data_IF_185060556078
#
_entry.id   IF_185060556078
#
_cell.length_a   1.000
_cell.length_b   1.000
_cell.length_c   1.000
_cell.angle_alpha   90.00
_cell.angle_beta   90.00
_cell.angle_gamma   90.00
#
_symmetry.space_group_name_H-M   'P 1'
#
loop_
_entity.id
_entity.type
_entity.pdbx_description
1 polymer ?
#
# COMPACT_ATOMS: atom_id res chain seq x y z
N UNK A 1 52.30 -66.85 33.67
CA UNK A 1 52.26 -65.17 33.94
C UNK A 1 53.19 -64.89 32.80
N UNK A 2 52.72 -64.49 31.69
CA UNK A 2 53.56 -64.18 30.71
C UNK A 2 54.38 -63.14 31.01
N UNK A 3 56.04 -63.13 30.36
CA UNK A 3 56.76 -62.14 30.64
C UNK A 3 56.55 -60.78 30.03
N UNK A 4 56.90 -59.92 31.30
CA UNK A 4 56.55 -58.60 31.34
C UNK A 4 57.76 -58.13 30.17
N UNK A 5 57.25 -57.61 29.22
CA UNK A 5 58.35 -57.21 28.33
C UNK A 5 58.23 -55.48 28.89
N UNK A 6 59.66 -55.09 29.47
CA UNK A 6 59.75 -54.17 30.04
C UNK A 6 60.28 -53.49 28.36
N UNK A 7 59.30 -52.33 28.13
CA UNK A 7 59.69 -51.49 26.76
C UNK A 7 60.31 -50.59 27.62
N UNK A 8 61.71 -50.06 26.38
CA UNK A 8 62.92 -49.20 26.56
C UNK A 8 62.05 -47.76 26.04
N UNK A 9 62.87 -47.20 26.67
CA UNK A 9 62.18 -45.35 26.40
C UNK A 9 62.66 -44.99 24.78
N UNK A 10 63.40 -45.90 23.89
CA UNK A 10 63.47 -45.89 22.55
C UNK A 10 62.45 -46.72 22.23
N UNK A 11 61.77 -47.25 22.70
CA UNK A 11 60.28 -48.34 21.75
C UNK A 11 59.22 -47.69 22.48
N UNK A 12 59.23 -46.40 23.19
CA UNK A 12 58.28 -45.47 23.54
C UNK A 12 58.10 -44.10 23.13
N UNK A 13 59.32 -43.54 22.28
CA UNK A 13 59.77 -42.34 21.55
C UNK A 13 59.81 -42.41 19.82
N UNK A 14 58.15 -42.15 19.22
CA UNK A 14 58.36 -41.89 18.15
C UNK A 14 59.03 -40.46 17.85
N UNK A 15 60.07 -40.14 17.37
CA UNK A 15 60.58 -38.85 16.91
C UNK A 15 61.03 -38.76 15.41
N UNK A 16 60.60 -37.40 15.48
CA UNK A 16 60.79 -37.06 13.99
C UNK A 16 62.25 -36.20 14.01
N UNK A 17 63.13 -36.67 13.34
CA UNK A 17 64.63 -35.84 12.85
C UNK A 17 63.99 -34.51 11.85
N UNK A 18 64.09 -33.14 12.94
CA UNK A 18 64.49 -32.21 12.19
C UNK A 18 65.14 -32.06 10.66
N UNK A 19 66.25 -32.65 11.15
CA UNK A 19 66.95 -32.43 9.64
C UNK A 19 66.57 -32.58 8.45
N UNK A 20 65.67 -34.03 8.64
CA UNK A 20 65.18 -34.40 7.53
C UNK A 20 63.59 -33.56 6.84
N UNK A 21 63.47 -32.03 7.63
CA UNK A 21 62.72 -31.44 7.17
C UNK A 21 63.15 -30.05 6.06
N UNK A 22 62.29 -29.28 4.60
CA UNK A 22 63.10 -28.59 4.02
C UNK A 22 62.51 -27.62 4.34
N UNK A 23 62.52 -27.26 5.62
CA UNK A 23 62.63 -25.80 6.13
C UNK A 23 63.11 -25.59 7.83
N UNK A 24 63.65 -24.20 8.25
CA UNK A 24 63.81 -23.80 9.22
C UNK A 24 63.03 -23.56 10.17
N UNK A 25 61.59 -22.53 9.48
CA UNK A 25 60.89 -22.21 10.51
C UNK A 25 59.59 -22.49 9.69
N UNK A 26 58.54 -22.66 10.61
CA UNK A 26 56.87 -22.64 9.96
C UNK A 26 56.56 -21.65 9.45
N UNK A 27 57.35 -20.57 9.68
CA UNK A 27 56.82 -19.64 8.93
C UNK A 27 57.22 -19.25 7.25
N UNK A 28 58.24 -19.90 6.95
CA UNK A 28 58.82 -20.50 5.79
C UNK A 28 57.78 -21.45 5.17
N UNK A 29 56.84 -21.79 5.21
CA UNK A 29 55.76 -22.79 4.46
C UNK A 29 54.61 -21.76 3.97
N UNK A 30 54.22 -22.23 2.59
CA UNK A 30 53.16 -21.28 2.23
C UNK A 30 51.89 -22.13 3.37
N UNK A 31 51.14 -21.49 3.15
CA UNK A 31 49.22 -22.15 3.68
C UNK A 31 49.19 -23.04 2.50
N UNK A 32 48.58 -24.12 3.39
CA UNK A 32 48.21 -25.32 2.66
C UNK A 32 46.42 -24.85 2.01
N UNK A 33 45.77 -24.79 1.12
CA UNK A 33 45.20 -24.60 0.85
C UNK A 33 43.97 -25.90 0.33
N UNK A 34 44.52 -26.95 0.70
CA UNK A 34 43.97 -27.92 0.81
C UNK A 34 43.99 -28.85 2.26
N UNK A 35 42.57 -29.44 2.64
CA UNK A 35 42.48 -30.21 3.51
C UNK A 35 42.65 -31.77 3.83
N UNK A 36 43.70 -31.68 4.52
CA UNK A 36 44.36 -32.87 4.58
C UNK A 36 43.37 -34.10 4.87
N UNK A 37 43.25 -34.99 4.75
CA UNK A 37 42.81 -36.76 5.72
C UNK A 37 41.09 -36.53 5.23
N UNK A 38 40.85 -35.34 4.52
CA UNK A 38 38.90 -35.30 4.12
C UNK A 38 38.86 -35.47 2.72
N UNK A 39 39.36 -36.23 2.27
CA UNK A 39 38.57 -36.89 0.47
C UNK A 39 37.42 -36.99 1.01
N UNK A 40 36.70 -37.80 1.17
CA UNK A 40 35.09 -37.81 0.90
C UNK A 40 34.21 -36.62 1.52
N UNK A 41 35.20 -36.00 2.13
CA UNK A 41 33.86 -34.90 2.75
C UNK A 41 34.30 -33.69 1.68
N UNK A 42 35.81 -33.59 0.94
CA UNK A 42 35.66 -32.61 0.00
C UNK A 42 34.98 -32.61 -1.05
N UNK A 43 35.12 -34.14 -1.61
CA UNK A 43 33.86 -34.88 -2.74
C UNK A 43 32.52 -34.54 -2.64
N UNK A 44 31.82 -34.24 -1.34
CA UNK A 44 30.33 -34.29 -1.20
C UNK A 44 30.44 -32.41 -1.21
N UNK A 45 31.22 -31.95 -0.86
CA UNK A 45 30.76 -30.55 -1.07
C UNK A 45 31.23 -30.21 -2.09
N UNK A 46 32.15 -30.46 -3.23
CA UNK A 46 32.11 -30.06 -4.72
C UNK A 46 30.58 -30.53 -5.55
N UNK A 47 30.45 -32.15 -4.89
CA UNK A 47 29.19 -32.59 -5.79
C UNK A 47 28.12 -31.48 -5.05
N UNK A 48 27.38 -30.82 -3.89
CA UNK A 48 26.90 -30.29 -2.81
C UNK A 48 26.71 -28.65 -4.31
N UNK A 49 28.08 -28.33 -4.22
CA UNK A 49 28.03 -26.71 -5.31
C UNK A 49 27.86 -26.93 -6.55
N UNK A 50 28.07 -27.90 -7.60
CA UNK A 50 27.71 -28.34 -8.54
C UNK A 50 25.77 -28.81 -8.72
N UNK A 51 25.43 -29.20 -7.39
CA UNK A 51 24.13 -29.49 -7.80
C UNK A 51 23.33 -28.16 -7.89
N UNK A 52 23.00 -27.47 -8.20
CA UNK A 52 21.69 -26.44 -8.48
C UNK A 52 20.38 -26.59 -9.24
N UNK A 53 19.98 -27.64 -7.66
CA UNK A 53 18.39 -28.25 -7.88
C UNK A 53 17.73 -27.35 -6.25
N UNK A 54 16.54 -27.29 -6.29
CA UNK A 54 15.57 -26.69 -5.13
C UNK A 54 15.65 -27.70 -4.13
N UNK A 55 15.77 -27.63 -3.04
CA UNK A 55 16.23 -28.99 -2.27
C UNK A 55 17.09 -29.64 -1.32
N UNK A 56 18.33 -29.12 -2.68
CA UNK A 56 19.65 -29.81 -2.50
C UNK A 56 20.27 -29.47 -1.17
N UNK A 57 20.35 -29.10 -0.23
CA UNK A 57 21.51 -28.90 1.02
C UNK A 57 22.62 -29.65 1.74
N UNK A 58 23.23 -28.93 1.62
CA UNK A 58 24.57 -29.36 2.65
C UNK A 58 24.42 -29.43 4.15
N UNK A 59 24.23 -30.98 4.68
CA UNK A 59 24.72 -30.58 6.09
C UNK A 59 26.29 -31.29 6.23
N UNK A 60 26.68 -31.00 7.44
CA UNK A 60 28.31 -31.26 7.59
C UNK A 60 28.33 -31.46 9.31
N UNK A 61 28.77 -32.84 9.55
CA UNK A 61 28.86 -33.58 10.36
C UNK A 61 30.25 -34.07 10.82
N UNK A 62 30.53 -33.70 12.43
CA UNK A 62 32.18 -34.11 12.66
C UNK A 62 32.59 -33.19 13.89
N UNK A 63 33.92 -33.67 14.71
CA UNK A 63 33.86 -33.49 16.00
C UNK A 63 34.20 -31.81 15.67
N UNK A 64 33.85 -31.28 16.90
CA UNK A 64 34.49 -29.96 16.69
C UNK A 64 36.02 -29.76 16.48
N UNK A 65 36.74 -28.69 16.33
CA UNK A 65 37.86 -28.01 15.87
C UNK A 65 38.34 -28.69 14.65
N UNK A 66 37.85 -29.00 13.80
CA UNK A 66 38.17 -29.80 12.61
C UNK A 66 38.01 -28.57 11.36
N UNK A 67 37.66 -27.29 11.63
CA UNK A 67 37.25 -26.38 10.80
C UNK A 67 36.34 -26.62 9.72
N UNK A 68 35.15 -27.37 9.71
CA UNK A 68 34.18 -28.20 9.06
C UNK A 68 33.77 -26.33 8.41
N UNK A 69 33.26 -24.98 9.25
CA UNK A 69 33.16 -24.32 8.63
C UNK A 69 33.57 -23.10 7.19
N UNK A 70 35.05 -23.26 7.79
CA UNK A 70 36.34 -22.37 7.52
C UNK A 70 36.44 -23.06 5.71
N UNK A 71 36.12 -24.45 5.59
CA UNK A 71 36.48 -25.57 4.85
C UNK A 71 35.06 -25.37 3.78
N UNK A 72 34.12 -25.25 4.35
CA UNK A 72 32.93 -25.16 3.05
C UNK A 72 32.65 -23.55 2.90
N UNK A 73 33.24 -22.61 3.47
CA UNK A 73 33.26 -21.01 2.81
C UNK A 73 34.22 -20.96 2.20
N UNK A 74 35.34 -21.58 2.04
CA UNK A 74 36.87 -21.55 1.72
C UNK A 74 36.10 -22.13 0.22
N UNK A 75 35.88 -23.08 -0.28
CA UNK A 75 35.05 -23.36 -1.76
C UNK A 75 33.81 -22.97 -2.04
N UNK A 76 33.24 -22.64 -1.51
CA UNK A 76 32.16 -21.75 -1.69
C UNK A 76 32.20 -20.05 -2.22
N UNK A 77 33.72 -19.98 -2.08
CA UNK A 77 33.83 -18.47 -2.01
C UNK A 77 34.74 -18.54 -3.21
N UNK A 78 35.48 -19.70 -3.40
CA UNK A 78 36.41 -19.43 -4.09
C UNK A 78 35.38 -20.21 -5.42
N UNK A 79 34.24 -20.90 -5.42
CA UNK A 79 32.86 -20.77 -6.32
C UNK A 79 32.31 -19.47 -7.08
N UNK A 80 31.89 -18.99 -5.66
CA UNK A 80 31.31 -17.52 -6.11
C UNK A 80 31.83 -16.50 -7.26
N UNK A 81 33.19 -16.69 -6.92
CA UNK A 81 34.57 -15.75 -7.98
C UNK A 81 33.66 -15.80 -9.26
N UNK A 82 33.32 -16.88 -9.68
CA UNK A 82 33.03 -17.69 -11.06
C UNK A 82 31.83 -17.47 -11.41
N UNK A 83 31.09 -16.98 -10.23
CA UNK A 83 29.64 -16.55 -10.50
C UNK A 83 28.70 -15.65 -11.41
N UNK A 84 28.20 -15.34 -12.03
CA UNK A 84 26.69 -14.47 -12.42
C UNK A 84 26.60 -13.32 -10.91
N UNK A 85 26.77 -12.49 -10.80
CA UNK A 85 26.59 -11.33 -9.84
C UNK A 85 24.82 -11.69 -9.48
N UNK A 86 24.59 -12.54 -8.39
CA UNK A 86 23.00 -12.74 -8.22
C UNK A 86 22.11 -11.00 -8.62
N UNK A 87 21.10 -11.62 -8.86
CA UNK A 87 19.49 -10.62 -8.94
C UNK A 87 19.75 -9.81 -7.50
N UNK A 88 19.32 -8.79 -7.69
CA UNK A 88 18.49 -7.87 -6.74
C UNK A 88 17.02 -8.53 -6.10
N UNK A 89 17.13 -8.26 -5.04
CA UNK A 89 15.22 -8.46 -4.48
C UNK A 89 14.99 -7.46 -3.91
N UNK A 90 13.77 -6.74 -4.06
CA UNK A 90 13.53 -5.47 -3.45
C UNK A 90 12.02 -5.67 -3.25
N UNK A 91 11.46 -5.72 -2.06
CA UNK A 91 10.30 -5.93 -1.63
C UNK A 91 9.44 -4.39 -1.84
N UNK A 92 8.08 -4.48 -2.75
CA UNK A 92 7.52 -3.21 -2.44
C UNK A 92 6.00 -3.35 -1.94
N UNK A 93 5.74 -2.45 -1.91
CA UNK A 93 4.12 -2.42 -1.16
C UNK A 93 3.32 -2.77 -2.03
N UNK A 94 2.36 -3.51 -1.31
CA UNK A 94 1.44 -3.69 -1.95
C UNK A 94 -0.03 -2.85 -1.37
N UNK A 95 -0.76 -2.19 -2.12
CA UNK A 95 -2.05 -1.86 -2.13
C UNK A 95 -3.23 -2.12 -1.94
N UNK A 96 -2.90 -3.74 -2.23
CA UNK A 96 -4.32 -4.22 -2.02
C UNK A 96 -4.21 -5.11 -0.74
N UNK A 97 -2.91 -5.37 -0.20
CA UNK A 97 -2.53 -6.23 1.23
C UNK A 97 -1.11 -5.32 1.98
N UNK A 98 -1.44 -4.53 2.55
CA UNK A 98 -0.28 -4.01 3.24
C UNK A 98 1.18 -4.92 3.78
N UNK A 99 0.13 -6.13 4.45
CA UNK A 99 0.84 -7.18 5.16
C UNK A 99 1.53 -8.43 4.22
N UNK A 100 1.15 -7.90 2.97
CA UNK A 100 1.63 -8.79 2.25
C UNK A 100 2.42 -8.21 0.93
N UNK A 101 3.78 -7.66 1.04
CA UNK A 101 4.69 -7.29 0.19
C UNK A 101 5.42 -8.15 -1.06
N UNK A 102 5.29 -6.93 -2.08
CA UNK A 102 5.45 -8.02 -3.32
C UNK A 102 6.93 -8.34 -3.62
N UNK A 103 7.31 -8.98 -3.73
CA UNK A 103 8.63 -9.51 -4.47
C UNK A 103 9.15 -9.21 -5.43
N UNK A 104 9.67 -8.46 -5.95
CA UNK A 104 10.37 -8.11 -7.45
C UNK A 104 11.83 -8.78 -7.63
N UNK A 105 12.23 -9.21 -8.88
CA UNK A 105 13.43 -9.65 -9.19
C UNK A 105 14.19 -8.80 -10.10
N UNK A 106 15.63 -8.32 -9.74
CA UNK A 106 15.69 -7.24 -10.57
C UNK A 106 17.24 -7.46 -10.65
N UNK A 107 18.03 -7.36 -12.15
CA UNK A 107 19.50 -7.39 -12.48
C UNK A 107 20.43 -6.51 -11.21
N UNK A 108 21.23 -7.66 -11.38
CA UNK A 108 22.35 -6.97 -10.00
C UNK A 108 22.05 -5.09 -10.07
N UNK A 109 22.48 -4.51 -9.41
CA UNK A 109 22.46 -3.25 -9.27
C UNK A 109 21.63 -2.37 -9.67
N UNK A 110 20.27 -2.66 -9.69
CA UNK A 110 19.38 -2.09 -10.17
C UNK A 110 18.35 -1.85 -8.94
N UNK A 111 18.72 -2.70 -8.28
CA UNK A 111 17.67 -2.07 -6.47
C UNK A 111 17.85 -1.32 -6.15
N UNK A 112 19.12 -0.54 -6.58
CA UNK A 112 19.37 1.04 -5.68
C UNK A 112 18.91 1.92 -6.66
N UNK A 113 18.87 2.01 -7.71
CA UNK A 113 18.16 2.97 -8.79
C UNK A 113 16.99 2.83 -8.75
N UNK A 114 16.76 1.79 -8.60
CA UNK A 114 14.55 1.25 -8.45
C UNK A 114 14.45 2.39 -7.07
N UNK A 115 15.00 2.41 -5.87
CA UNK A 115 14.70 3.26 -4.44
C UNK A 115 14.91 4.81 -4.94
N UNK A 116 15.87 5.01 -5.89
CA UNK A 116 16.27 6.41 -6.06
C UNK A 116 14.97 6.85 -6.79
N UNK A 117 14.51 6.45 -8.13
CA UNK A 117 13.33 6.49 -8.87
C UNK A 117 12.30 6.54 -8.32
N UNK A 118 11.92 5.29 -7.52
CA UNK A 118 10.47 5.73 -6.60
C UNK A 118 10.57 6.85 -6.16
N UNK A 119 11.46 6.87 -4.94
CA UNK A 119 11.59 8.03 -4.49
C UNK A 119 11.73 9.67 -5.19
N UNK A 120 12.39 9.79 -6.17
CA UNK A 120 12.11 10.67 -7.46
C UNK A 120 10.32 10.92 -7.92
N UNK A 121 9.99 9.69 -7.79
CA UNK A 121 8.72 9.58 -8.39
C UNK A 121 7.48 10.12 -7.74
N UNK A 122 7.88 9.93 -6.26
CA UNK A 122 6.79 10.36 -4.93
C UNK A 122 6.87 12.09 -4.57
N UNK A 123 8.30 12.35 -4.95
CA UNK A 123 8.68 13.67 -5.11
C UNK A 123 7.78 14.54 -6.06
N UNK A 124 8.19 14.12 -7.12
CA UNK A 124 7.04 14.93 -8.33
C UNK A 124 6.24 14.85 -8.24
N UNK A 125 5.38 13.47 -7.85
CA UNK A 125 3.95 13.33 -7.31
C UNK A 125 3.13 14.44 -6.66
N UNK A 126 4.08 14.71 -5.59
CA UNK A 126 3.93 15.48 -4.18
C UNK A 126 3.64 17.21 -4.90
N UNK A 127 3.97 17.37 -6.13
CA UNK A 127 4.34 18.96 -6.25
C UNK A 127 3.49 18.83 -7.90
N UNK A 128 3.25 17.42 -8.70
CA UNK A 128 2.70 17.53 -10.15
C UNK A 128 1.12 17.50 -9.87
N UNK A 129 0.97 16.63 -8.68
CA UNK A 129 -0.76 16.51 -8.51
C UNK A 129 -1.55 17.59 -8.30
N UNK A 130 -1.22 18.54 -7.31
CA UNK A 130 -1.84 19.71 -6.95
C UNK A 130 -2.07 20.86 -7.83
N UNK A 131 -0.84 20.67 -9.18
CA UNK A 131 -1.21 21.83 -10.13
C UNK A 131 -1.69 21.19 -11.27
N UNK A 132 -2.18 19.95 -11.61
CA UNK A 132 -2.79 19.33 -12.35
C UNK A 132 -4.36 19.48 -11.93
N UNK A 133 -4.60 19.52 -11.07
CA UNK A 133 -5.96 19.96 -10.01
C UNK A 133 -6.55 21.18 -10.10
N UNK A 134 -5.56 21.96 -10.11
CA UNK A 134 -5.58 23.32 -10.17
C UNK A 134 -5.57 24.01 -11.59
N UNK A 135 -5.39 23.13 -12.49
CA UNK A 135 -5.70 23.23 -14.05
C UNK A 135 -6.89 24.06 -14.38
N UNK A 136 -7.02 24.52 -15.29
CA UNK A 136 -8.18 25.54 -15.35
C UNK A 136 -8.92 24.33 -16.35
N UNK A 137 -8.81 23.70 -17.24
CA UNK A 137 -9.62 22.12 -17.92
C UNK A 137 -10.12 21.57 -16.58
N UNK A 138 -9.52 21.32 -15.64
CA UNK A 138 -9.63 19.72 -14.53
C UNK A 138 -10.80 21.23 -14.09
N UNK A 139 -10.79 22.29 -13.44
CA UNK A 139 -11.45 23.22 -12.64
C UNK A 139 -12.53 23.00 -13.72
N UNK A 140 -12.66 23.52 -14.87
CA UNK A 140 -13.96 23.57 -15.62
C UNK A 140 -14.49 22.89 -15.74
N UNK A 141 -14.55 21.33 -15.94
CA UNK A 141 -15.05 19.97 -15.99
C UNK A 141 -15.65 19.86 -14.44
N UNK A 142 -14.65 19.78 -13.39
CA UNK A 142 -15.30 19.68 -12.20
C UNK A 142 -16.86 20.96 -11.68
N UNK A 143 -16.58 22.39 -12.08
CA UNK A 143 -17.56 22.87 -12.39
C UNK A 143 -18.71 22.54 -12.76
N UNK A 144 -18.23 22.30 -14.35
CA UNK A 144 -19.73 21.61 -14.95
C UNK A 144 -20.30 20.60 -14.52
N UNK A 145 -19.52 19.42 -13.89
CA UNK A 145 -20.49 18.51 -12.83
C UNK A 145 -20.90 19.00 -11.59
N UNK A 146 -20.34 20.10 -10.85
CA UNK A 146 -21.11 20.52 -9.71
C UNK A 146 -22.43 21.09 -10.33
N UNK A 147 -22.34 22.21 -11.40
CA UNK A 147 -23.59 22.71 -12.04
C UNK A 147 -24.70 22.56 -12.49
N UNK A 148 -24.21 21.10 -12.93
CA UNK A 148 -25.32 20.44 -13.20
C UNK A 148 -26.16 19.21 -12.31
N UNK A 149 -25.48 19.37 -11.00
CA UNK A 149 -25.92 18.51 -9.81
C UNK A 149 -26.65 18.84 -9.42
N UNK A 150 -26.50 20.60 -9.12
CA UNK A 150 -26.84 21.90 -8.73
C UNK A 150 -28.24 21.90 -9.34
N UNK A 151 -27.95 22.22 -10.65
CA UNK A 151 -29.27 22.53 -11.52
C UNK A 151 -30.40 21.19 -11.18
N UNK A 152 -29.50 19.76 -11.23
CA UNK A 152 -30.93 18.75 -10.69
C UNK A 152 -31.34 18.52 -9.55
N UNK A 153 -30.57 19.49 -8.92
CA UNK A 153 -31.20 19.13 -7.52
C UNK A 153 -32.29 20.57 -7.51
N UNK A 154 -32.22 21.48 -7.96
CA UNK A 154 -33.39 22.54 -8.08
C UNK A 154 -34.21 22.50 -8.41
N UNK A 155 -33.98 21.83 -9.84
CA UNK A 155 -35.49 21.87 -10.71
C UNK A 155 -36.62 21.35 -10.55
N UNK A 156 -36.53 20.35 -8.96
CA UNK A 156 -38.49 19.92 -8.56
C UNK A 156 -38.71 21.15 -7.76
N UNK A 157 -37.75 22.02 -6.75
CA UNK A 157 -38.35 22.87 -6.39
C UNK A 157 -38.42 23.69 -7.48
N UNK A 158 -37.66 24.67 -8.25
CA UNK A 158 -38.11 25.54 -9.14
C UNK A 158 -39.12 24.90 -9.61
N UNK A 159 -39.89 23.97 -10.07
CA UNK A 159 -40.93 23.42 -10.89
C UNK A 159 -42.46 23.66 -9.60
N UNK A 160 -41.92 23.10 -8.49
CA UNK A 160 -42.72 23.52 -7.20
C UNK A 160 -43.22 24.77 -7.00
N UNK A 161 -42.32 25.85 -7.40
CA UNK A 161 -42.36 27.05 -7.15
C UNK A 161 -43.07 28.02 -7.92
N UNK A 162 -42.88 27.72 -9.47
CA UNK A 162 -43.54 27.78 -10.23
C UNK A 162 -45.34 27.78 -10.62
N UNK A 163 -45.85 26.01 -10.14
CA UNK A 163 -46.78 25.85 -9.70
C UNK A 163 -47.60 26.78 -8.58
N UNK A 164 -46.82 26.88 -7.19
CA UNK A 164 -47.19 27.65 -6.28
C UNK A 164 -47.39 29.01 -7.27
N UNK A 165 -46.39 29.50 -7.99
CA UNK A 165 -46.91 30.99 -8.09
C UNK A 165 -48.35 31.41 -9.13
N UNK A 166 -48.46 30.33 -9.71
CA UNK A 166 -49.67 30.02 -10.59
C UNK A 166 -50.87 29.94 -9.75
N UNK A 167 -50.94 29.44 -8.80
CA UNK A 167 -52.03 29.12 -7.81
C UNK A 167 -51.76 30.45 -6.22
N UNK A 168 -51.29 31.64 -6.89
CA UNK A 168 -50.93 32.68 -6.12
C UNK A 168 -49.97 32.50 -4.45
N UNK A 169 -49.26 31.44 -4.67
CA UNK A 169 -48.18 31.53 -3.53
C UNK A 169 -46.97 30.82 -3.87
N UNK A 170 -46.21 31.94 -2.86
CA UNK A 170 -44.41 31.81 -3.23
C UNK A 170 -43.94 30.98 -2.36
N UNK A 171 -43.06 30.49 -3.09
CA UNK A 171 -42.30 29.22 -2.14
C UNK A 171 -40.79 30.13 -1.86
N UNK A 172 -40.40 30.27 -0.93
CA UNK A 172 -39.36 31.43 -0.31
C UNK A 172 -37.96 30.74 0.02
N UNK A 173 -36.84 30.98 -0.48
CA UNK A 173 -35.78 30.01 0.63
C UNK A 173 -35.45 30.92 1.35
N UNK A 174 -35.69 30.67 2.90
CA UNK A 174 -35.05 31.55 4.17
C UNK A 174 -33.91 30.87 4.60
N UNK A 175 -33.80 31.15 6.04
CA UNK A 175 -32.51 30.86 6.51
C UNK A 175 -32.49 29.53 7.24
N UNK A 176 -33.58 29.30 7.75
CA UNK A 176 -34.17 27.67 7.97
C UNK A 176 -34.66 26.82 6.96
N UNK A 177 -34.57 27.48 5.95
CA UNK A 177 -35.46 26.31 4.74
C UNK A 177 -35.98 26.98 4.00
N UNK A 178 -37.19 26.50 3.85
CA UNK A 178 -38.56 26.89 2.66
C UNK A 178 -39.49 27.32 3.17
N UNK A 179 -39.97 28.19 2.86
CA UNK A 179 -41.42 28.89 3.45
C UNK A 179 -42.74 29.10 2.58
N UNK A 180 -43.63 29.10 2.53
CA UNK A 180 -44.45 29.18 1.87
C UNK A 180 -45.20 30.22 2.04
N UNK A 181 -45.64 31.11 1.85
CA UNK A 181 -46.22 33.24 1.61
C UNK A 181 -47.83 33.01 0.64
N UNK A 182 -48.35 33.22 1.03
CA UNK A 182 -49.54 33.43 -0.27
C UNK A 182 -49.03 35.08 -0.85
N UNK A 183 -49.25 35.09 -2.30
CA UNK A 183 -49.38 36.19 -3.11
C UNK A 183 -50.54 36.74 -2.75
N UNK A 184 -50.86 38.35 -2.76
CA UNK A 184 -51.75 39.07 -2.57
C UNK A 184 -51.17 40.53 -3.95
N UNK A 185 -52.38 40.79 -4.64
CA UNK A 185 -52.07 42.09 -5.60
C UNK A 185 -50.31 41.70 -5.75
N UNK A 186 -50.21 40.65 -6.15
CA UNK A 186 -48.77 40.74 -7.20
C UNK A 186 -47.39 40.52 -5.70
N UNK A 187 -47.70 40.72 -4.64
CA UNK A 187 -47.12 40.53 -3.39
C UNK A 187 -47.12 39.38 -2.67
N UNK A 188 -46.15 38.73 -2.09
CA UNK A 188 -45.47 37.98 -0.96
C UNK A 188 -46.50 38.60 0.59
N UNK A 189 -47.51 38.24 1.21
CA UNK A 189 -47.60 38.86 2.11
C UNK A 189 -47.37 38.03 3.56
N UNK A 190 -47.54 38.32 4.87
CA UNK A 190 -47.01 37.96 5.84
C UNK A 190 -47.91 37.17 6.88
N UNK A 191 -48.22 36.83 8.05
CA UNK A 191 -49.39 36.04 8.56
C UNK A 191 -49.91 37.34 9.49
N UNK A 192 -49.67 38.56 9.70
CA UNK A 192 -50.17 40.10 9.79
C UNK A 192 -51.52 40.62 8.94
N UNK A 193 -50.75 40.41 7.47
CA UNK A 193 -51.37 40.81 6.44
C UNK A 193 -52.72 39.91 6.01
N UNK A 194 -52.24 38.28 6.34
CA UNK A 194 -53.34 37.16 5.80
C UNK A 194 -54.27 37.24 6.58
N UNK A 195 -54.11 37.64 7.97
CA UNK A 195 -55.42 37.51 9.15
C UNK A 195 -56.27 38.84 8.87
N UNK A 196 -56.32 39.75 7.96
CA UNK A 196 -56.97 40.42 7.66
C UNK A 196 -58.03 40.53 6.53
N UNK A 197 -57.54 39.46 5.58
CA UNK A 197 -58.28 39.10 4.93
C UNK A 197 -59.55 38.38 5.18
N UNK A 198 -60.65 38.37 4.57
CA UNK A 198 -62.10 37.62 4.54
C UNK A 198 -61.84 36.29 5.24
N UNK A 199 -62.43 35.90 6.05
CA UNK A 199 -62.76 34.20 6.42
C UNK A 199 -62.94 33.37 5.13
N UNK A 200 -63.32 33.35 4.11
CA UNK A 200 -63.40 32.51 2.97
C UNK A 200 -62.44 32.40 2.34
N UNK A 201 -61.75 33.82 2.28
CA UNK A 201 -60.36 33.63 1.30
C UNK A 201 -58.96 33.06 2.21
N UNK A 202 -59.27 33.26 3.97
CA UNK A 202 -58.09 32.35 4.44
C UNK A 202 -58.47 30.99 4.50
N UNK A 203 -59.46 30.60 4.40
CA UNK A 203 -59.68 29.04 4.44
C UNK A 203 -59.07 28.58 2.78
N UNK A 204 -60.00 28.88 2.12
CA UNK A 204 -59.43 28.74 0.37
C UNK A 204 -57.99 28.74 0.65
N UNK A 205 -56.94 29.75 0.88
CA UNK A 205 -55.85 29.95 1.00
C UNK A 205 -54.75 28.85 1.67
N UNK A 206 -55.55 29.00 3.01
CA UNK A 206 -54.62 27.54 4.00
C UNK A 206 -55.01 26.22 3.20
N UNK A 207 -55.89 26.51 2.74
CA UNK A 207 -56.31 24.62 1.98
C UNK A 207 -54.92 24.83 0.81
N UNK A 208 -54.97 25.50 0.36
CA UNK A 208 -53.90 25.36 -1.02
C UNK A 208 -52.40 25.77 -0.33
N UNK A 209 -51.90 26.32 1.02
CA UNK A 209 -50.58 25.97 1.19
C UNK A 209 -50.43 24.51 1.72
N UNK A 210 -51.55 23.69 2.52
CA UNK A 210 -51.21 22.86 2.96
C UNK A 210 -51.24 21.75 1.72
N UNK A 211 -51.46 22.01 0.95
CA UNK A 211 -51.36 20.85 -0.65
C UNK A 211 -49.95 20.87 -1.41
N UNK A 212 -49.44 22.47 -0.72
CA UNK A 212 -48.01 23.21 -1.61
C UNK A 212 -47.41 22.50 -0.78
N UNK A 213 -47.45 22.49 0.97
CA UNK A 213 -46.49 22.36 2.24
C UNK A 213 -46.45 20.44 2.08
N UNK A 214 -46.73 19.81 1.43
CA UNK A 214 -47.57 18.06 1.38
C UNK A 214 -46.12 18.03 0.34
N UNK A 215 -46.49 18.50 -0.29
CA UNK A 215 -45.43 18.42 -1.90
C UNK A 215 -44.11 19.04 -1.49
N UNK A 216 -43.92 20.28 -0.89
CA UNK A 216 -42.68 20.31 -0.34
C UNK A 216 -41.91 19.86 0.64
N UNK A 217 -42.78 19.12 1.38
CA UNK A 217 -42.38 17.81 2.15
C UNK A 217 -42.10 16.58 1.52
N UNK A 218 -42.35 16.08 0.88
CA UNK A 218 -42.18 15.09 -0.17
C UNK A 218 -41.05 14.97 -0.85
N UNK A 219 -40.27 16.70 -1.60
CA UNK A 219 -39.51 16.70 -2.02
C UNK A 219 -38.32 16.81 -1.14
N UNK A 220 -38.17 17.67 0.02
CA UNK A 220 -37.48 17.17 1.31
C UNK A 220 -37.18 15.93 1.88
N UNK A 221 -37.93 15.57 1.75
CA UNK A 221 -37.53 13.71 2.52
C UNK A 221 -36.79 13.25 1.42
N UNK A 222 -37.46 12.90 -0.40
CA UNK A 222 -36.41 12.65 -1.14
C UNK A 222 -35.23 13.19 -1.34
N UNK A 223 -34.90 14.40 -0.93
CA UNK A 223 -33.36 14.84 -1.23
C UNK A 223 -32.40 14.50 -0.14
N UNK A 224 -33.12 14.63 1.24
CA UNK A 224 -32.08 13.92 2.40
C UNK A 224 -31.90 12.38 2.55
N UNK A 225 -33.10 11.78 2.23
CA UNK A 225 -32.39 10.44 1.28
C UNK A 225 -31.59 10.11 0.29
N UNK A 226 -31.23 10.77 -0.53
CA UNK A 226 -30.18 11.19 -1.50
C UNK A 226 -29.12 11.05 -1.06
N UNK A 227 -29.28 12.29 -0.15
CA UNK A 227 -28.24 13.15 0.68
C UNK A 227 -27.13 12.11 1.44
N UNK A 228 -28.15 11.29 2.20
CA UNK A 228 -27.80 10.13 3.06
C UNK A 228 -26.87 9.11 2.40
N UNK A 229 -27.52 8.73 0.92
CA UNK A 229 -26.91 7.83 0.15
C UNK A 229 -25.59 7.88 -0.22
N UNK A 230 -25.66 8.88 -0.87
CA UNK A 230 -24.37 9.95 -1.27
C UNK A 230 -23.04 10.07 -0.07
N UNK A 231 -22.99 9.92 1.23
CA UNK A 231 -22.75 10.09 2.00
C UNK A 231 -21.61 8.66 1.95
N UNK A 232 -22.75 7.84 2.36
CA UNK A 232 -22.59 6.07 1.93
C UNK A 232 -21.55 5.82 1.12
N UNK A 233 -21.71 6.62 0.03
CA UNK A 233 -20.74 5.95 -1.13
C UNK A 233 -19.33 6.84 -0.97
N UNK A 234 -19.08 8.20 -0.58
CA UNK A 234 -17.99 8.75 -0.33
C UNK A 234 -17.08 7.99 0.46
N UNK A 235 -17.93 7.66 1.84
CA UNK A 235 -17.09 6.76 2.58
C UNK A 235 -16.50 5.62 2.47
N UNK A 236 -17.31 5.30 1.45
CA UNK A 236 -16.63 3.90 0.77
C UNK A 236 -15.75 3.84 -0.58
N UNK A 237 -15.48 4.67 -0.86
CA UNK A 237 -14.48 5.26 -1.86
C UNK A 237 -13.43 5.96 -1.21
N UNK A 238 -13.52 6.56 0.14
CA UNK A 238 -12.39 6.98 0.91
C UNK A 238 -11.45 5.75 1.39
N UNK A 239 -12.42 4.48 1.70
CA UNK A 239 -11.73 2.89 1.86
C UNK A 239 -11.66 2.73 1.25
N UNK A 240 -11.33 2.60 -0.22
CA UNK A 240 -11.13 1.93 -1.52
C UNK A 240 -9.93 2.47 -2.51
N UNK A 241 -9.50 3.82 -1.95
CA UNK A 241 -8.39 4.10 -2.67
C UNK A 241 -6.86 4.22 -1.73
#
# INVERSE_FOLDING_TARGET
MPASYELTPEQLFTGTDPATLPFATTEDLESLDVVIGQARAISAIELAIEVCRPGFNLFALGPAGIGKQSTILQYLTRRAESQPTPDDWCYVNNFENPQKPNALRLPAGMGHSLCLDMQKLVDDTRTSMPVAFEAENYQKQLQGIQEYYEQRRSQPFNELSEQAAASNIALIRGPQGFVLAPIVNGKAIDHKEFTKLPEPDQQRINTLIGEYEDRLNSLLKNSQMSARQGKIWRKSAVYMA
#
